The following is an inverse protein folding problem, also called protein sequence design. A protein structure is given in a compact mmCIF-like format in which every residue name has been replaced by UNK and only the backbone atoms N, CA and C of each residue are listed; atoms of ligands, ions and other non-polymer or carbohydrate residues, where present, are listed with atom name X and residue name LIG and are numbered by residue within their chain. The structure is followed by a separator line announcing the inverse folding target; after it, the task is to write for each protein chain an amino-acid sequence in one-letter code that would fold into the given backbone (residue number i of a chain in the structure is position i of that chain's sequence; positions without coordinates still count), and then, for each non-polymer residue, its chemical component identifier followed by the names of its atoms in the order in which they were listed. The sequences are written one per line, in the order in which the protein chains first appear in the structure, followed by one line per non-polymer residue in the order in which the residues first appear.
data_IF_427415155742
#
_entry.id   IF_427415155742
#
_cell.length_a   1.000
_cell.length_b   1.000
_cell.length_c   1.000
_cell.angle_alpha   90.00
_cell.angle_beta   90.00
_cell.angle_gamma   90.00
#
_symmetry.space_group_name_H-M   'P 1'
#
loop_
_entity.id
_entity.type
_entity.pdbx_description
1 polymer ?
#
# COMPACT_ATOMS: atom_id res chain seq x y z
N UNK A 1 -3.06 11.26 13.07
CA UNK A 1 -2.00 12.31 12.42
C UNK A 1 -1.61 11.65 11.01
N UNK A 2 -1.11 12.67 10.03
CA UNK A 2 -0.69 12.26 8.66
C UNK A 2 0.69 11.06 8.70
N UNK A 3 0.87 10.65 8.07
CA UNK A 3 1.94 9.36 7.60
C UNK A 3 3.18 10.38 7.72
N UNK A 4 2.99 11.46 7.42
CA UNK A 4 4.62 12.33 7.44
C UNK A 4 4.97 13.02 8.63
N UNK A 5 3.68 13.34 9.84
CA UNK A 5 3.70 13.86 11.35
C UNK A 5 3.87 12.35 12.11
N UNK A 6 4.05 11.45 11.77
CA UNK A 6 4.52 9.92 12.39
C UNK A 6 5.53 9.72 12.28
N UNK A 7 6.29 10.21 11.08
CA UNK A 7 7.57 9.99 10.40
C UNK A 7 8.81 11.05 11.43
N UNK A 8 7.60 12.33 11.49
CA UNK A 8 8.38 13.00 12.33
C UNK A 8 8.65 12.71 14.06
N UNK A 9 7.77 12.00 14.31
CA UNK A 9 7.78 12.39 15.75
C UNK A 9 8.78 10.83 16.24
N UNK A 10 9.52 10.28 15.04
CA UNK A 10 10.00 9.19 15.41
C UNK A 10 11.19 9.76 16.22
N UNK A 11 11.00 8.38 17.72
CA UNK A 11 12.42 8.46 18.55
C UNK A 11 13.59 7.91 18.26
N UNK A 12 14.84 8.07 18.84
CA UNK A 12 16.05 7.22 18.72
C UNK A 12 16.52 6.80 19.95
N UNK A 13 16.70 5.69 19.90
CA UNK A 13 17.83 4.75 21.29
C UNK A 13 19.06 4.36 20.91
N UNK A 14 20.01 4.53 21.19
CA UNK A 14 21.21 3.43 20.98
C UNK A 14 21.74 2.19 21.65
N UNK A 15 22.11 0.99 21.77
CA UNK A 15 21.73 -0.14 21.88
C UNK A 15 22.91 -1.15 21.32
N UNK A 16 23.74 -1.15 22.31
CA UNK A 16 25.20 -1.55 21.81
C UNK A 16 25.92 -1.04 20.21
N UNK A 17 26.01 0.56 20.05
CA UNK A 17 26.00 1.05 19.62
C UNK A 17 25.43 1.18 18.01
N UNK A 18 24.68 0.73 17.88
CA UNK A 18 23.61 0.99 17.03
C UNK A 18 22.14 2.26 17.18
N UNK A 19 22.04 2.81 16.12
CA UNK A 19 20.68 3.83 16.49
C UNK A 19 19.66 2.95 15.96
N UNK A 20 18.92 3.26 16.74
CA UNK A 20 17.24 2.37 16.39
C UNK A 20 16.38 3.46 16.64
N UNK A 21 15.51 3.58 15.67
CA UNK A 21 13.84 4.30 15.64
C UNK A 21 13.51 3.37 16.17
N UNK A 22 12.38 4.34 16.86
CA UNK A 22 11.25 3.51 18.09
C UNK A 22 10.06 4.61 17.73
N UNK A 23 9.07 3.96 17.59
CA UNK A 23 7.47 3.96 17.11
C UNK A 23 6.56 3.04 17.96
N UNK A 24 5.28 4.26 18.12
CA UNK A 24 4.47 2.60 18.53
C UNK A 24 4.19 1.82 17.70
N UNK A 25 3.67 0.75 18.02
CA UNK A 25 3.43 -0.30 17.33
C UNK A 25 2.05 0.28 16.11
N UNK A 26 0.92 0.75 17.04
CA UNK A 26 0.18 1.27 16.40
C UNK A 26 0.24 2.21 14.94
N UNK A 27 1.07 3.17 15.31
CA UNK A 27 1.58 4.25 14.49
C UNK A 27 2.59 3.63 13.69
N UNK A 28 3.35 2.67 13.51
CA UNK A 28 4.09 1.77 12.52
C UNK A 28 3.01 1.33 11.80
N UNK A 29 2.15 0.55 12.17
CA UNK A 29 0.79 -0.25 11.30
C UNK A 29 0.41 0.44 10.11
N UNK A 30 -0.03 2.22 11.25
CA UNK A 30 -0.86 2.90 10.41
C UNK A 30 0.55 3.40 9.44
N UNK A 31 1.28 3.49 9.33
CA UNK A 31 2.35 3.98 8.23
C UNK A 31 2.37 2.74 7.31
N UNK A 32 2.56 1.70 7.77
CA UNK A 32 2.38 0.47 6.33
C UNK A 32 0.78 0.77 5.83
N UNK A 33 -0.36 0.90 6.42
CA UNK A 33 -1.70 0.86 5.78
C UNK A 33 -1.41 2.21 4.76
N UNK A 34 -0.85 2.65 5.40
CA UNK A 34 -0.57 4.55 4.31
C UNK A 34 0.14 4.24 3.16
N UNK A 35 1.19 3.44 2.96
CA UNK A 35 2.11 3.11 2.14
C UNK A 35 1.24 2.28 1.28
N UNK A 36 0.82 1.33 1.49
CA UNK A 36 0.03 0.32 0.79
C UNK A 36 -1.05 1.38 0.20
N UNK A 37 -1.69 2.30 0.87
CA UNK A 37 -2.71 3.07 0.28
C UNK A 37 -2.25 3.51 -0.95
N UNK A 38 -1.20 4.01 -1.16
CA UNK A 38 -0.68 4.46 -2.15
C UNK A 38 -0.27 3.71 -2.89
N UNK A 39 0.33 2.59 -2.91
CA UNK A 39 0.84 1.53 -4.18
C UNK A 39 -0.67 1.41 -4.94
N UNK A 40 -1.98 1.25 -3.91
CA UNK A 40 -3.01 0.81 -4.60
C UNK A 40 -3.81 1.55 -5.34
N UNK A 41 -3.54 2.96 -4.71
CA UNK A 41 -3.91 4.22 -5.66
C UNK A 41 -3.60 3.77 -7.19
N UNK A 42 -2.06 3.47 -7.08
CA UNK A 42 -1.20 4.28 -8.11
C UNK A 42 -2.05 2.54 -9.31
N UNK A 43 -2.29 1.87 -8.63
CA UNK A 43 -2.53 0.21 -9.38
C UNK A 43 -3.56 0.87 -10.05
N UNK A 44 -4.74 1.33 -8.91
CA UNK A 44 -6.32 1.49 -9.45
C UNK A 44 -6.54 2.52 -10.59
N UNK A 45 -5.58 3.55 -10.33
CA UNK A 45 -5.13 4.43 -11.41
C UNK A 45 -5.20 3.73 -12.53
N UNK A 46 -4.20 3.20 -13.21
CA UNK A 46 -3.67 2.64 -13.90
C UNK A 46 -4.31 2.17 -14.41
N UNK A 47 -5.16 0.51 -13.41
CA UNK A 47 -6.45 -0.27 -14.16
C UNK A 47 -7.12 0.26 -14.74
N UNK A 48 -7.46 1.35 -14.13
CA UNK A 48 -8.82 2.60 -14.63
C UNK A 48 -8.71 3.29 -15.66
N UNK A 49 -7.20 3.48 -15.94
CA UNK A 49 -7.35 3.96 -17.50
C UNK A 49 -6.92 3.25 -18.86
N UNK A 50 -6.28 2.07 -18.74
CA UNK A 50 -6.87 0.51 -19.02
C UNK A 50 -8.42 0.33 -20.02
N UNK A 51 -9.01 0.41 -18.64
CA UNK A 51 -10.28 -0.16 -18.52
C UNK A 51 -11.14 0.90 -19.82
N UNK A 52 -10.52 2.33 -19.44
CA UNK A 52 -11.29 3.82 -20.00
C UNK A 52 -10.79 3.11 -21.67
N UNK A 53 -9.34 2.73 -21.72
CA UNK A 53 -8.96 2.54 -23.39
C UNK A 53 -10.07 1.38 -23.96
N UNK A 54 -9.85 0.33 -22.80
CA UNK A 54 -11.32 -0.49 -23.35
C UNK A 54 -12.69 -0.19 -23.56
N UNK A 55 -12.71 0.76 -23.71
CA UNK A 55 -14.52 1.03 -23.57
C UNK A 55 -15.09 0.76 -22.47
N UNK A 56 -15.07 0.81 -21.54
CA UNK A 56 -15.40 0.02 -20.06
C UNK A 56 -15.85 -1.71 -20.28
N UNK A 57 -14.90 -2.15 -21.33
CA UNK A 57 -14.71 -3.90 -21.66
C UNK A 57 -14.07 -4.35 -20.58
N UNK A 58 -14.04 -4.97 -19.22
CA UNK A 58 -13.02 -5.54 -17.93
C UNK A 58 -12.30 -6.30 -18.41
N UNK A 59 -13.40 -7.55 -19.87
CA UNK A 59 -12.37 -8.02 -20.72
C UNK A 59 -10.97 -8.28 -21.15
N UNK A 60 -11.49 -6.92 -22.42
CA UNK A 60 -10.91 -6.30 -23.05
C UNK A 60 -9.56 -5.71 -21.99
N UNK A 61 -9.91 -5.34 -21.20
CA UNK A 61 -8.58 -4.26 -20.43
C UNK A 61 -7.92 -5.57 -19.41
N UNK A 62 -7.87 -6.87 -19.71
CA UNK A 62 -7.50 -8.00 -18.48
C UNK A 62 -7.83 -8.33 -17.46
N UNK A 63 -9.01 -7.81 -16.88
CA UNK A 63 -9.46 -8.06 -15.78
C UNK A 63 -10.01 -9.64 -15.34
N UNK A 64 -9.52 -10.05 -14.73
CA UNK A 64 -9.72 -11.57 -14.25
C UNK A 64 -10.63 -11.19 -13.23
N UNK A 65 -12.01 -12.31 -13.36
CA UNK A 65 -13.06 -12.73 -12.46
C UNK A 65 -12.00 -13.23 -11.02
N UNK A 66 -12.67 -12.75 -9.82
CA UNK A 66 -11.98 -13.39 -8.71
C UNK A 66 -12.42 -14.74 -8.34
N UNK A 67 -13.55 -15.13 -8.77
CA UNK A 67 -13.80 -16.57 -8.60
C UNK A 67 -12.75 -17.64 -9.28
N UNK A 68 -12.35 -16.83 -10.26
CA UNK A 68 -11.62 -17.86 -10.97
C UNK A 68 -9.89 -17.91 -10.77
N UNK A 69 -9.32 -16.84 -9.67
CA UNK A 69 -7.97 -16.42 -9.16
C UNK A 69 -7.84 -17.01 -7.63
N UNK A 70 -9.04 -16.42 -6.87
CA UNK A 70 -8.76 -16.57 -5.65
C UNK A 70 -8.02 -17.61 -4.94
N UNK A 71 -8.14 -18.56 -5.55
CA UNK A 71 -7.44 -19.78 -4.90
C UNK A 71 -5.73 -19.87 -5.38
N UNK A 72 -5.25 -18.63 -5.89
CA UNK A 72 -4.12 -18.63 -6.17
C UNK A 72 -3.29 -17.59 -4.92
N UNK A 73 -4.24 -17.44 -3.88
CA UNK A 73 -3.64 -16.26 -3.21
C UNK A 73 -3.64 -16.74 -1.75
N UNK A 74 -3.60 -18.12 -1.46
CA UNK A 74 -3.28 -18.87 -0.62
C UNK A 74 -2.18 -19.93 -0.20
#
# INVERSE_FOLDING_TARGET
MTGLELLQSVQFVTVKGKRLAVLNAEDWEALIEWLETLEDVQIAEKAFAELKTAGGDRTAAGWLKWDDVEKELE
#
